data_IF_739420630161
#
_entry.id   IF_739420630161
#
_cell.length_a   1.000
_cell.length_b   1.000
_cell.length_c   1.000
_cell.angle_alpha   90.00
_cell.angle_beta   90.00
_cell.angle_gamma   90.00
#
_symmetry.space_group_name_H-M   'P 1'
#
loop_
_entity.id
_entity.type
_entity.pdbx_description
1 polymer ?
#
# COMPACT_ATOMS: atom_id res chain seq x y z
N UNK A 1 -11.62 -9.12 8.15
CA UNK A 1 -10.52 -8.65 9.30
C UNK A 1 -9.07 -8.60 9.01
N UNK A 2 -8.34 -9.53 9.23
CA UNK A 2 -6.85 -9.57 8.88
C UNK A 2 -5.91 -8.44 8.26
N UNK A 3 -6.78 -8.25 7.19
CA UNK A 3 -6.10 -6.94 6.45
C UNK A 3 -6.34 -5.64 7.03
N UNK A 4 -7.75 -5.77 7.42
CA UNK A 4 -8.15 -4.50 8.67
C UNK A 4 -6.71 -4.19 9.11
N UNK A 5 -6.35 -5.15 10.66
CA UNK A 5 -6.22 -5.66 11.77
C UNK A 5 -4.61 -5.29 11.31
N UNK A 6 -4.26 -5.97 10.49
CA UNK A 6 -2.66 -5.50 9.79
C UNK A 6 -2.31 -3.84 9.27
N UNK A 7 -3.57 -3.74 8.50
CA UNK A 7 -3.42 -1.96 8.50
C UNK A 7 -3.63 -1.04 9.38
N UNK A 8 -4.77 -1.12 10.46
CA UNK A 8 -4.99 -0.31 11.40
C UNK A 8 -3.53 -0.23 12.52
N UNK A 9 -2.84 -1.66 12.36
CA UNK A 9 -1.66 -2.12 12.91
C UNK A 9 -0.50 -1.87 12.83
N UNK A 10 -0.17 -1.48 11.67
CA UNK A 10 1.40 -1.23 10.61
C UNK A 10 1.07 -0.25 10.11
N UNK A 11 -0.20 0.18 9.64
CA UNK A 11 -0.15 1.87 9.13
C UNK A 11 -0.55 1.84 7.59
N UNK A 12 0.57 0.50 7.06
CA UNK A 12 0.59 0.29 5.72
C UNK A 12 0.30 -1.11 5.15
N UNK A 13 0.25 -2.39 6.58
CA UNK A 13 0.64 -3.82 6.31
C UNK A 13 -0.62 -4.10 6.31
N UNK A 14 -1.74 -3.91 5.89
CA UNK A 14 -3.16 -4.52 5.41
C UNK A 14 -3.20 -4.40 4.02
N UNK A 15 -2.37 -3.17 3.27
CA UNK A 15 -2.88 -2.99 2.10
C UNK A 15 -2.09 -4.27 1.41
N UNK A 16 -0.80 -4.70 1.79
CA UNK A 16 -0.15 -5.86 1.12
C UNK A 16 -0.82 -7.62 1.31
N UNK A 17 -1.49 -7.67 1.99
CA UNK A 17 -2.75 -8.36 1.66
C UNK A 17 -3.69 -8.62 0.63
N UNK A 18 -4.17 -7.22 0.91
CA UNK A 18 -5.02 -7.08 -0.13
C UNK A 18 -4.97 -7.73 -1.48
N UNK A 19 -4.03 -7.84 -2.08
CA UNK A 19 -4.00 -7.90 -3.52
C UNK A 19 -3.70 -9.31 -3.56
N UNK A 20 -2.95 -9.99 -2.82
CA UNK A 20 -2.60 -11.77 -3.18
C UNK A 20 -4.24 -11.95 -2.79
N UNK A 21 -4.54 -11.54 -1.56
CA UNK A 21 -5.77 -12.21 -1.11
C UNK A 21 -6.89 -12.06 -2.03
N UNK A 22 -7.58 -11.20 -2.96
CA UNK A 22 -8.35 -10.95 -4.15
C UNK A 22 -7.88 -12.03 -5.20
N UNK A 23 -6.83 -12.38 -5.47
CA UNK A 23 -6.06 -12.46 -6.66
C UNK A 23 -6.18 -14.32 -6.29
N UNK A 24 -5.86 -14.97 -5.08
CA UNK A 24 -5.18 -16.19 -4.87
C UNK A 24 -6.61 -16.97 -3.94
N UNK A 25 -7.25 -16.13 -3.05
CA UNK A 25 -8.38 -16.43 -2.78
C UNK A 25 -9.50 -16.37 -3.27
N UNK A 26 -9.72 -14.81 -3.74
CA UNK A 26 -11.47 -14.53 -4.70
C UNK A 26 -11.74 -15.00 -5.83
N UNK A 27 -10.02 -15.19 -6.25
CA UNK A 27 -9.60 -15.66 -7.90
C UNK A 27 -10.28 -14.83 -8.94
N UNK A 28 -10.41 -13.45 -8.71
CA UNK A 28 -9.93 -12.24 -9.36
C UNK A 28 -8.66 -12.42 -10.26
N UNK A 29 -9.34 -11.92 -11.41
CA UNK A 29 -7.99 -11.51 -12.46
C UNK A 29 -6.77 -10.51 -11.69
N UNK A 30 -5.76 -10.46 -12.01
CA UNK A 30 -4.92 -9.43 -11.63
C UNK A 30 -4.99 -8.17 -11.79
N UNK A 31 -5.59 -7.56 -12.86
CA UNK A 31 -5.43 -6.14 -12.82
C UNK A 31 -6.59 -5.98 -12.49
N UNK A 32 -7.59 -6.72 -12.22
CA UNK A 32 -9.01 -6.48 -11.39
C UNK A 32 -8.61 -6.16 -10.19
N UNK A 33 -8.24 -7.19 -9.67
CA UNK A 33 -7.89 -7.60 -8.03
C UNK A 33 -7.08 -6.59 -7.96
N UNK A 34 -6.01 -5.45 -8.53
CA UNK A 34 -4.91 -4.60 -8.35
C UNK A 34 -5.71 -3.21 -7.93
N UNK A 35 -6.56 -2.48 -9.05
CA UNK A 35 -7.60 -1.78 -8.65
C UNK A 35 -8.89 -1.93 -7.73
N UNK A 36 -9.55 -3.42 -7.87
CA UNK A 36 -10.37 -3.29 -6.73
C UNK A 36 -9.69 -2.96 -5.32
N UNK A 37 -8.32 -3.54 -5.09
CA UNK A 37 -7.57 -3.19 -3.65
C UNK A 37 -7.25 -1.84 -3.77
N UNK A 38 -7.20 -1.14 -3.97
CA UNK A 38 -6.83 0.52 -4.15
C UNK A 38 -8.24 1.08 -3.20
N UNK A 39 -9.32 0.62 -3.99
CA UNK A 39 -10.78 1.25 -3.28
C UNK A 39 -10.76 0.48 -1.84
N UNK A 40 -10.02 -0.55 -1.42
CA UNK A 40 -11.04 -1.62 -0.74
C UNK A 40 -9.59 -0.99 0.50
N UNK A 41 -8.37 -0.69 0.22
CA UNK A 41 -7.43 -0.06 1.02
C UNK A 41 -7.44 1.19 1.41
N UNK A 42 -7.96 2.39 0.72
CA UNK A 42 -8.53 3.65 0.84
C UNK A 42 -9.63 3.84 1.70
N UNK A 43 -10.83 2.54 1.38
CA UNK A 43 -11.95 2.98 2.24
C UNK A 43 -11.48 2.22 4.26
N UNK A 44 -10.26 1.57 4.00
CA UNK A 44 -10.37 1.37 5.27
C UNK A 44 -8.73 2.20 6.13
N UNK A 45 -8.38 2.32 5.32
CA UNK A 45 -7.59 4.19 5.09
C UNK A 45 -8.33 4.69 5.78
N UNK A 46 -9.31 5.36 5.27
CA UNK A 46 -10.18 6.52 5.95
C UNK A 46 -10.31 6.34 7.48
N UNK A 47 -10.91 4.69 7.71
CA UNK A 47 -11.57 4.54 9.26
C UNK A 47 -10.14 5.19 9.92
N UNK A 48 -8.92 4.16 9.05
CA UNK A 48 -8.13 4.79 10.11
C UNK A 48 -7.62 5.77 10.37
N UNK A 49 -7.67 7.06 9.41
CA UNK A 49 -6.95 8.35 9.10
C UNK A 49 -7.95 9.07 10.65
N UNK A 50 -9.16 8.57 10.39
CA UNK A 50 -10.14 9.48 11.14
C UNK A 50 -9.94 9.20 13.51
N UNK A 51 -9.31 8.13 13.24
CA UNK A 51 -8.69 7.52 14.63
C UNK A 51 -7.40 7.90 15.05
N UNK A 52 -6.41 8.67 13.87
CA UNK A 52 -4.62 8.60 14.03
C UNK A 52 -4.88 10.64 14.29
N UNK A 53 -5.83 10.82 13.40
CA UNK A 53 -5.86 12.35 13.88
C UNK A 53 -6.36 12.72 15.14
N UNK A 54 -7.71 11.77 15.55
CA UNK A 54 -7.74 12.10 16.74
C UNK A 54 -6.43 11.99 17.78
N UNK A 55 -5.58 11.08 17.74
CA UNK A 55 -4.51 10.70 18.66
C UNK A 55 -3.37 11.67 18.42
N UNK A 56 -3.43 12.65 17.79
CA UNK A 56 -2.53 13.89 17.59
C UNK A 56 -1.07 13.06 16.07
N UNK A 57 -1.53 11.81 15.75
CA UNK A 57 -0.30 11.44 14.89
C UNK A 57 -0.36 11.46 13.95
N UNK A 58 -0.87 12.00 13.04
CA UNK A 58 -1.07 12.79 11.69
C UNK A 58 -0.09 13.73 11.67
N UNK A 59 0.95 13.71 10.50
CA UNK A 59 1.34 14.83 10.20
C UNK A 59 1.75 15.73 9.05
N UNK A 60 0.50 16.28 9.04
CA UNK A 60 -0.75 17.13 7.78
C UNK A 60 0.82 17.50 6.95
N UNK A 61 1.67 18.15 7.25
CA UNK A 61 2.59 19.19 6.73
C UNK A 61 3.28 18.01 5.72
N UNK A 62 3.61 16.79 6.35
CA UNK A 62 3.75 15.46 5.87
C UNK A 62 3.13 14.68 4.23
N UNK A 63 2.02 15.30 4.85
CA UNK A 63 0.84 14.70 4.08
C UNK A 63 0.32 15.25 2.52
N UNK A 64 0.86 16.52 2.98
CA UNK A 64 0.69 17.44 1.78
C UNK A 64 2.28 17.68 0.80
N UNK A 65 3.27 17.43 1.92
CA UNK A 65 4.04 17.45 0.80
C UNK A 65 4.83 16.11 0.17
N UNK A 66 4.44 15.10 1.08
CA UNK A 66 4.79 13.69 0.14
C UNK A 66 3.43 13.38 -0.77
N UNK A 67 2.12 13.43 -0.11
CA UNK A 67 1.11 12.99 -0.76
C UNK A 67 0.82 13.99 -2.03
N UNK A 68 0.71 14.96 -2.27
CA UNK A 68 0.64 15.89 -3.68
C UNK A 68 1.44 15.07 -4.82
N UNK A 69 3.05 14.79 -4.39
CA UNK A 69 3.76 14.58 -5.21
C UNK A 69 3.52 13.20 -5.69
N UNK A 70 3.39 12.45 -4.96
CA UNK A 70 2.89 10.63 -4.60
C UNK A 70 1.84 10.64 -5.34
N UNK A 71 0.47 11.58 -5.53
CA UNK A 71 -0.72 11.76 -6.61
C UNK A 71 -0.30 11.57 -7.69
N UNK A 72 0.21 12.28 -8.29
CA UNK A 72 0.86 12.63 -9.52
C UNK A 72 1.46 11.24 -9.80
N UNK A 73 2.35 10.40 -8.99
CA UNK A 73 3.27 9.71 -9.15
C UNK A 73 2.14 8.30 -9.25
N UNK A 74 1.58 8.18 -8.81
CA UNK A 74 0.05 7.03 -8.55
C UNK A 74 -0.83 7.34 -9.73
N UNK A 75 -0.99 8.62 -10.47
CA UNK A 75 -1.45 8.39 -11.55
C UNK A 75 -1.02 7.92 -13.03
N UNK A 76 0.40 8.28 -12.58
CA UNK A 76 1.40 7.75 -14.05
C UNK A 76 1.60 6.17 -14.18
N UNK A 77 1.73 6.02 -12.74
CA UNK A 77 2.21 4.49 -12.49
C UNK A 77 1.03 3.74 -12.94
N UNK A 78 -0.66 4.15 -12.68
CA UNK A 78 -1.50 3.41 -12.68
C UNK A 78 -1.88 3.74 -14.39
N UNK A 79 -1.58 4.81 -15.22
CA UNK A 79 -1.13 4.96 -16.97
C UNK A 79 0.05 4.16 -17.33
N UNK A 80 0.92 3.61 -16.53
CA UNK A 80 1.61 2.43 -17.41
C UNK A 80 1.40 1.11 -17.13
N UNK A 81 0.55 0.88 -15.63
CA UNK A 81 -0.32 -0.35 -16.03
C UNK A 81 -0.47 -0.91 -16.93
N UNK A 82 -1.13 -0.21 -18.17
CA UNK A 82 -1.56 -0.77 -18.81
C UNK A 82 -0.56 -1.48 -19.93
N UNK A 83 0.45 -1.11 -20.20
CA UNK A 83 1.93 -2.27 -20.61
C UNK A 83 2.10 -3.18 -20.12
N UNK A 84 1.90 -3.34 -19.27
CA UNK A 84 2.53 -4.31 -17.97
C UNK A 84 1.28 -5.64 -17.78
N UNK A 85 1.41 -6.91 -17.91
CA UNK A 85 0.64 -7.88 -17.80
C UNK A 85 0.24 -8.32 -16.11
N UNK A 86 -1.21 -8.05 -16.00
CA UNK A 86 -0.87 -8.44 -13.90
C UNK A 86 -0.23 -9.59 -14.00
N UNK A 87 0.01 -10.46 -14.17
CA UNK A 87 1.44 -11.40 -13.59
C UNK A 87 2.58 -10.53 -13.74
N UNK A 88 3.09 -9.87 -14.48
CA UNK A 88 3.95 -8.72 -14.65
C UNK A 88 3.86 -7.64 -13.13
N UNK A 89 2.73 -7.28 -13.10
CA UNK A 89 2.81 -6.41 -11.76
C UNK A 89 2.92 -6.93 -10.50
N UNK A 90 2.13 -8.48 -10.60
CA UNK A 90 2.55 -9.13 -9.21
C UNK A 90 3.74 -9.80 -9.31
N UNK A 91 4.59 -10.34 -10.35
CA UNK A 91 6.27 -10.26 -9.55
C UNK A 91 6.85 -8.87 -9.29
N UNK A 92 6.71 -8.08 -9.65
CA UNK A 92 7.33 -6.56 -9.97
C UNK A 92 7.23 -6.17 -8.19
N UNK A 93 5.67 -6.30 -7.55
CA UNK A 93 5.12 -6.45 -6.62
C UNK A 93 5.95 -7.25 -5.30
N UNK A 94 5.85 -8.21 -5.61
CA UNK A 94 6.91 -9.09 -4.80
C UNK A 94 8.26 -8.87 -4.39
N UNK A 95 9.30 -8.56 -5.85
CA UNK A 95 10.72 -7.93 -5.54
C UNK A 95 10.39 -7.07 -4.87
N UNK A 96 9.78 -5.68 -5.26
CA UNK A 96 9.64 -4.53 -4.14
C UNK A 96 9.23 -4.26 -2.69
N UNK A 97 8.35 -6.00 -2.49
CA UNK A 97 8.15 -6.03 -1.15
C UNK A 97 9.81 -6.66 -0.48
N UNK A 98 10.32 -7.67 -1.50
CA UNK A 98 11.64 -8.04 -0.87
C UNK A 98 12.70 -6.83 -0.73
N UNK A 99 12.58 -6.19 -1.28
CA UNK A 99 13.26 -4.70 -1.14
C UNK A 99 12.73 -4.00 0.14
N UNK A 100 12.14 -3.76 0.04
CA UNK A 100 11.08 -2.82 1.15
C UNK A 100 11.88 -3.46 2.58
N UNK A 101 11.71 -4.77 2.54
CA UNK A 101 11.71 -5.77 3.82
C UNK A 101 13.30 -5.37 4.32
N UNK A 102 14.46 -5.40 3.59
CA UNK A 102 15.46 -4.91 3.88
C UNK A 102 15.67 -3.55 4.81
N UNK A 103 14.92 -2.48 3.89
CA UNK A 103 15.20 -1.17 4.60
C UNK A 103 14.62 -1.23 6.19
N UNK A 104 13.35 -1.96 6.66
CA UNK A 104 12.82 -2.41 8.06
C UNK A 104 13.55 -3.21 8.63
N UNK A 105 13.78 -4.13 8.42
CA UNK A 105 15.12 -4.87 9.49
C UNK A 105 16.24 -4.45 9.43
N UNK A 106 17.00 -3.31 8.56
CA UNK A 106 17.73 -2.37 8.94
C UNK A 106 17.64 -1.54 10.45
N UNK A 107 18.18 -1.57 10.71
CA UNK A 107 18.46 -0.23 11.73
C UNK A 107 18.86 1.14 11.29
N UNK A 108 17.77 1.50 10.82
CA UNK A 108 17.97 2.82 10.75
C UNK A 108 18.26 3.63 11.86
N UNK A 109 19.69 3.95 12.12
CA UNK A 109 20.00 5.46 12.81
C UNK A 109 19.02 6.25 11.99
N UNK A 110 17.80 6.56 12.93
CA UNK A 110 17.14 8.01 13.28
C UNK A 110 18.12 8.93 13.57
N UNK A 111 18.94 9.25 12.70
CA UNK A 111 19.63 10.56 12.79
C UNK A 111 18.23 11.76 12.55
N UNK A 112 18.21 12.54 13.74
CA UNK A 112 17.47 13.46 13.37
C UNK A 112 17.79 14.52 12.53
N UNK A 113 17.94 14.10 11.48
CA UNK A 113 18.13 15.49 10.41
C UNK A 113 16.73 16.47 10.18
N UNK A 114 16.48 17.11 11.18
CA UNK A 114 15.63 18.40 11.38
C UNK A 114 14.87 18.51 9.90
N UNK A 115 16.20 18.76 8.98
CA UNK A 115 15.76 19.44 7.58
C UNK A 115 15.97 18.39 6.50
N UNK A 116 15.02 17.43 6.57
CA UNK A 116 14.84 16.73 5.22
C UNK A 116 14.66 17.59 4.12
N UNK A 117 15.21 18.01 2.95
CA UNK A 117 14.97 19.22 1.80
C UNK A 117 14.24 18.15 0.85
N UNK A 118 13.33 19.31 0.78
CA UNK A 118 11.71 19.14 -0.18
C UNK A 118 12.35 18.47 -1.51
N UNK A 119 13.52 18.83 -1.87
CA UNK A 119 14.69 18.12 -3.12
C UNK A 119 14.51 16.79 -3.05
N UNK A 120 14.48 16.23 -2.15
CA UNK A 120 14.90 15.09 -1.85
C UNK A 120 13.62 14.09 -1.60
N UNK A 121 12.80 14.43 -1.13
CA UNK A 121 11.07 13.96 -0.39
C UNK A 121 10.55 13.89 -1.88
N UNK A 122 10.09 15.24 -2.66
CA UNK A 122 9.45 15.42 -4.02
C UNK A 122 9.47 13.95 -4.55
N UNK A 123 11.03 13.90 -5.49
CA UNK A 123 11.20 12.89 -6.49
C UNK A 123 10.65 11.31 -5.84
N UNK A 124 11.23 10.79 -4.08
CA UNK A 124 10.95 10.25 -3.28
C UNK A 124 9.63 9.50 -3.53
N UNK A 125 8.71 10.56 -3.23
CA UNK A 125 7.11 10.44 -3.44
C UNK A 125 6.63 10.02 -4.63
N UNK A 126 7.19 10.79 -5.66
CA UNK A 126 6.48 10.66 -6.98
C UNK A 126 6.50 9.25 -7.61
N UNK A 127 8.28 8.63 -7.20
CA UNK A 127 8.82 7.12 -7.07
C UNK A 127 7.71 6.08 -6.44
N UNK A 128 7.73 6.55 -5.08
CA UNK A 128 6.50 5.64 -4.24
C UNK A 128 5.18 5.55 -4.84
N UNK A 129 4.76 6.61 -5.24
CA UNK A 129 3.78 6.81 -5.61
C UNK A 129 3.19 6.31 -6.98
N UNK A 130 4.60 6.26 -8.23
CA UNK A 130 4.31 5.45 -9.09
C UNK A 130 3.91 3.76 -9.05
N UNK A 131 4.97 3.73 -8.25
CA UNK A 131 4.92 2.05 -7.60
C UNK A 131 4.02 1.30 -7.13
N UNK A 132 3.15 2.52 -6.06
CA UNK A 132 2.12 2.14 -5.43
C UNK A 132 1.01 2.14 -6.91
N UNK A 133 0.72 3.08 -7.68
CA UNK A 133 -0.06 3.40 -8.92
C UNK A 133 -0.07 2.02 -9.95
N UNK A 134 0.93 1.79 -10.08
CA UNK A 134 1.62 0.61 -11.01
C UNK A 134 0.78 -1.13 -10.29
N UNK A 135 1.11 -1.13 -9.12
CA UNK A 135 1.08 -2.58 -8.10
C UNK A 135 -0.34 -2.46 -7.58
N UNK A 136 -1.45 -1.21 -7.74
CA UNK A 136 -2.30 -1.43 -6.88
C UNK A 136 -2.69 -1.62 -5.80
N UNK A 137 -1.19 -1.01 -4.57
CA UNK A 137 -0.86 -1.52 -3.16
C UNK A 137 -1.52 -0.57 -2.32
N UNK A 138 -2.27 0.79 -3.04
CA UNK A 138 -1.72 2.07 -2.21
C UNK A 138 -0.88 2.46 -1.75
N UNK A 139 0.49 1.95 -2.09
CA UNK A 139 2.29 2.28 -1.48
C UNK A 139 2.45 2.07 0.00
N UNK A 140 1.11 2.12 1.08
CA UNK A 140 1.73 1.70 1.97
C UNK A 140 2.67 1.38 2.40
N UNK A 141 3.02 0.40 1.77
CA UNK A 141 4.62 -0.21 2.45
C UNK A 141 5.48 0.51 2.27
N UNK A 142 5.68 1.19 1.14
CA UNK A 142 6.77 2.06 0.82
C UNK A 142 6.84 3.70 1.26
N UNK A 143 5.17 4.27 1.40
CA UNK A 143 5.53 5.07 2.38
C UNK A 143 5.75 5.57 3.46
N UNK A 144 5.79 4.27 4.88
CA UNK A 144 5.98 4.26 5.83
C UNK A 144 7.59 4.11 5.76
N UNK A 145 8.32 3.38 5.63
CA UNK A 145 9.72 3.55 5.02
C UNK A 145 10.45 4.87 4.85
N UNK A 146 9.45 5.58 3.40
CA UNK A 146 10.06 6.72 2.92
C UNK A 146 9.70 7.75 4.40
N UNK A 147 8.86 7.75 4.65
CA UNK A 147 8.33 8.77 5.87
C UNK A 147 9.65 8.52 6.86
N UNK A 148 10.42 7.27 7.18
CA UNK A 148 11.15 7.19 8.57
C UNK A 148 12.21 7.50 8.03
N UNK A 149 12.93 7.26 6.72
CA UNK A 149 13.99 7.78 6.36
C UNK A 149 14.18 9.41 5.86
N UNK A 150 12.94 9.88 5.33
CA UNK A 150 13.33 11.37 4.46
C UNK A 150 12.37 12.17 5.23
N UNK A 151 11.08 11.49 5.94
CA UNK A 151 9.91 12.06 6.57
C UNK A 151 11.04 12.95 7.78
N UNK A 152 11.55 12.45 8.57
CA UNK A 152 12.04 12.76 10.25
C UNK A 152 11.08 12.80 11.22
N UNK A 153 9.68 11.73 10.87
CA UNK A 153 8.58 11.29 11.80
C UNK A 153 9.16 9.96 12.29
N UNK A 154 8.18 10.34 13.66
CA UNK A 154 8.04 8.57 14.34
C UNK A 154 7.36 7.29 13.81
N UNK A 155 7.54 6.15 14.19
CA UNK A 155 7.37 4.95 13.20
C UNK A 155 5.69 5.31 13.21
N UNK A 156 5.10 5.95 14.63
CA UNK A 156 3.92 5.73 14.83
C UNK A 156 3.20 7.10 13.66
N UNK A 157 3.92 8.30 14.05
CA UNK A 157 3.68 9.64 12.97
C UNK A 157 3.18 8.89 11.51
N UNK A 158 4.29 8.26 11.12
CA UNK A 158 4.76 7.55 9.72
C UNK A 158 3.33 6.63 9.86
N UNK A 159 2.71 6.00 10.72
CA UNK A 159 2.14 5.26 10.83
C UNK A 159 0.81 5.54 9.81
N UNK A 160 -0.02 6.81 10.95
CA UNK A 160 -0.96 7.81 10.45
C UNK A 160 -0.70 8.71 9.58
N UNK A 161 0.42 9.05 9.24
CA UNK A 161 0.41 9.79 7.98
C UNK A 161 0.50 9.24 6.65
N UNK A 162 0.87 7.69 6.73
CA UNK A 162 0.74 6.95 5.41
C UNK A 162 -0.81 7.13 5.20
N UNK A 163 -1.68 6.42 6.14
CA UNK A 163 -3.00 6.34 6.05
C UNK A 163 -4.13 7.19 5.19
N UNK A 164 -3.57 9.23 5.37
CA UNK A 164 -3.99 9.84 4.62
C UNK A 164 -3.20 9.70 3.48
N UNK A 165 -2.05 9.42 3.35
CA UNK A 165 -1.44 9.48 2.07
C UNK A 165 -2.04 8.53 0.75
N UNK A 166 -2.34 7.43 1.87
CA UNK A 166 -2.78 5.82 0.89
C UNK A 166 -3.95 6.73 0.97
N UNK A 167 -5.39 7.48 1.35
CA UNK A 167 -6.87 7.61 1.21
C UNK A 167 -6.47 8.55 -0.63
N UNK A 168 -5.36 9.83 -0.74
CA UNK A 168 -4.69 10.03 -1.17
C UNK A 168 -4.87 9.23 -3.00
N UNK A 169 -3.69 8.47 -2.54
CA UNK A 169 -3.36 7.76 -3.88
C UNK A 169 -4.60 6.70 -4.35
N UNK A 170 -5.20 6.50 -3.33
CA UNK A 170 -6.23 5.47 -3.45
C UNK A 170 -7.46 6.04 -4.41
N UNK A 171 -7.78 7.58 -4.39
CA UNK A 171 -9.01 8.01 -5.08
C UNK A 171 -8.12 8.05 -6.31
N UNK A 172 -6.95 8.65 -6.63
CA UNK A 172 -6.06 8.53 -8.20
C UNK A 172 -5.78 7.53 -8.93
N UNK A 173 -5.59 6.47 -8.11
CA UNK A 173 -5.04 5.05 -8.64
C UNK A 173 -6.59 4.90 -9.19
N UNK A 174 -7.60 4.40 -7.80
CA UNK A 174 -8.82 3.89 -8.59
C UNK A 174 -9.64 4.32 -10.22
N UNK A 175 -9.52 5.91 -9.58
CA UNK A 175 -10.26 7.03 -10.99
C UNK A 175 -9.64 6.56 -11.99
N UNK A 176 -8.16 6.30 -12.06
CA UNK A 176 -7.17 6.04 -13.31
C UNK A 176 -7.44 4.65 -13.83
N UNK A 177 -7.69 3.83 -13.19
CA UNK A 177 -7.93 2.27 -13.48
C UNK A 177 -9.39 2.07 -13.94
N UNK A 178 -10.23 3.05 -13.50
CA UNK A 178 -11.59 2.93 -13.32
C UNK A 178 -11.99 3.74 -15.02
N UNK A 179 -11.07 4.77 -14.98
CA UNK A 179 -11.08 5.63 -16.69
C UNK A 179 -10.30 4.35 -17.52
N UNK A 180 -9.07 3.52 -17.59
CA UNK A 180 -8.65 2.44 -18.15
C UNK A 180 -9.85 1.25 -18.92
N UNK A 181 -10.29 1.23 -17.43
CA UNK A 181 -11.60 -0.12 -17.64
C UNK A 181 -12.40 0.10 -18.74
N UNK A 182 -13.57 1.71 -18.45
CA UNK A 182 -14.36 2.25 -19.06
C UNK A 182 -14.04 2.24 -20.78
N UNK A 183 -12.52 2.62 -21.04
CA UNK A 183 -12.11 2.64 -22.13
C UNK A 183 -12.33 1.16 -22.66
N UNK A 184 -12.10 0.25 -22.38
CA UNK A 184 -12.28 -1.40 -22.87
C UNK A 184 -13.68 -1.56 -22.92
N UNK A 185 -14.67 -0.56 -22.37
CA UNK A 185 -15.86 -0.91 -22.19
C UNK A 185 -16.52 -1.94 -21.39
N UNK A 186 -15.43 -2.28 -20.32
CA UNK A 186 -15.67 -2.97 -18.91
C UNK A 186 -15.45 -2.18 -18.09
N UNK A 187 -16.81 -2.91 -17.06
CA UNK A 187 -16.52 -2.38 -15.72
C UNK A 187 -16.09 -3.69 -14.76
N UNK A 188 -15.63 -4.75 -14.77
CA UNK A 188 -15.24 -5.74 -13.79
C UNK A 188 -15.76 -5.73 -12.25
N UNK A 189 -15.79 -4.75 -11.73
CA UNK A 189 -15.53 -4.52 -10.23
C UNK A 189 -16.85 -4.96 -9.52
N UNK A 190 -16.65 -5.68 -8.47
CA UNK A 190 -17.87 -6.09 -7.36
C UNK A 190 -17.43 -4.91 -6.39
N UNK A 191 -18.68 -3.99 -6.62
CA UNK A 191 -18.40 -3.42 -5.41
C UNK A 191 -19.43 -3.50 -4.13
N UNK A 192 -20.38 -4.89 -4.16
CA UNK A 192 -20.63 -5.53 -3.37
C UNK A 192 -19.46 -6.02 -2.60
N UNK A 193 -18.60 -7.03 -2.74
CA UNK A 193 -17.19 -7.48 -2.29
C UNK A 193 -16.36 -6.09 -2.00
N UNK A 194 -16.30 -5.10 -2.27
CA UNK A 194 -15.54 -3.67 -2.18
C UNK A 194 -16.03 -3.36 -0.39
N UNK A 195 -17.31 -2.84 -0.66
CA UNK A 195 -17.92 -2.64 0.44
C UNK A 195 -17.96 -3.60 1.90
N UNK A 196 -18.26 -4.77 1.53
CA UNK A 196 -18.14 -5.61 2.49
C UNK A 196 -16.87 -5.74 2.76
N UNK A 197 -15.67 -6.08 2.00
CA UNK A 197 -14.09 -5.76 2.44
C UNK A 197 -14.15 -4.65 3.38
N UNK A 198 -14.79 -3.31 3.04
CA UNK A 198 -14.37 -2.29 3.57
C UNK A 198 -15.03 -2.07 4.96
N UNK A 199 -15.82 -2.77 5.23
CA UNK A 199 -16.22 -2.50 6.35
C UNK A 199 -15.76 -3.29 7.23
N UNK A 200 -16.07 -4.34 7.25
CA UNK A 200 -15.30 -5.97 7.78
C UNK A 200 -13.51 -5.28 8.12
N UNK A 201 -12.89 -4.61 6.78
CA UNK A 201 -11.74 -3.94 7.34
C UNK A 201 -11.01 -3.04 7.90
N UNK A 202 -12.18 -2.32 8.27
CA UNK A 202 -12.30 -1.10 8.67
C UNK A 202 -12.52 -0.77 10.25
N UNK A 203 -13.19 -2.06 10.31
CA UNK A 203 -13.18 -2.63 12.13
C UNK A 203 -12.04 -3.17 12.67
N UNK A 204 -11.28 -3.73 11.77
CA UNK A 204 -10.83 -4.80 11.54
C UNK A 204 -9.30 -3.35 11.75
N UNK A 205 -8.98 -2.34 10.82
CA UNK A 205 -8.03 -1.02 11.46
C UNK A 205 -8.17 -0.34 12.97
N UNK A 206 -9.50 -0.45 13.02
CA UNK A 206 -9.79 0.27 14.35
C UNK A 206 -9.05 -0.58 15.64
N UNK A 207 -9.29 -1.68 15.65
CA UNK A 207 -9.20 -2.14 16.70
C UNK A 207 -7.77 -2.77 16.29
N UNK A 208 -6.43 -2.86 15.13
CA UNK A 208 -5.05 -3.03 15.49
C UNK A 208 -5.10 -1.65 15.27
N UNK A 209 -5.12 -0.43 15.35
CA UNK A 209 -4.78 0.28 15.30
C UNK A 209 -4.58 0.90 17.41
N UNK A 210 -5.66 0.04 17.90
CA UNK A 210 -5.29 0.00 19.66
C UNK A 210 -4.50 -0.96 19.85
N UNK A 211 -4.47 -1.67 19.37
CA UNK A 211 -3.01 -2.91 19.41
C UNK A 211 -2.11 -2.30 18.98
N UNK A 212 -1.75 -1.82 17.84
CA UNK A 212 -0.59 -0.91 18.00
C UNK A 212 0.06 -0.09 18.99
N UNK A 213 -0.96 0.64 19.72
CA UNK A 213 -0.68 2.15 20.48
C UNK A 213 0.02 1.21 21.42
N UNK A 214 0.22 -0.43 22.06
CA UNK A 214 0.70 -1.07 22.98
C UNK A 214 1.44 -1.28 22.85
N UNK A 215 2.08 -1.29 21.37
CA UNK A 215 3.10 -2.30 21.10
C UNK A 215 4.58 -1.34 20.71
N UNK A 216 5.87 -1.91 21.68
CA UNK A 216 6.99 -1.23 21.30
C UNK A 216 7.16 -0.61 19.43
N UNK A 217 7.81 0.59 19.03
CA UNK A 217 8.20 0.98 17.82
C UNK A 217 8.70 -0.45 16.73
N UNK A 218 9.87 -0.69 17.59
CA UNK A 218 11.08 -1.66 17.03
C UNK A 218 10.35 -2.53 16.90
N UNK A 219 9.54 -3.10 17.74
CA UNK A 219 8.65 -4.67 17.31
C UNK A 219 7.53 -4.58 16.21
N UNK A 220 6.92 -3.31 16.22
CA UNK A 220 6.19 -2.77 14.74
C UNK A 220 7.11 -2.94 13.62
N UNK A 221 7.94 -2.27 13.63
CA UNK A 221 8.96 -2.45 12.77
C UNK A 221 9.59 -3.82 11.92
N UNK A 222 9.87 -4.16 13.16
CA UNK A 222 10.47 -6.01 12.76
C UNK A 222 9.00 -6.97 12.28
N UNK A 223 7.82 -6.56 12.81
CA UNK A 223 6.80 -7.53 12.54
C UNK A 223 6.15 -6.82 11.04
N UNK A 224 6.56 -5.17 10.92
CA UNK A 224 6.52 -5.08 9.42
C UNK A 224 7.52 -5.33 8.35
N UNK A 225 8.72 -5.66 8.65
CA UNK A 225 9.82 -6.24 7.07
C UNK A 225 9.50 -7.82 7.63
N UNK A 226 9.09 -8.50 8.76
CA UNK A 226 8.83 -9.94 8.30
C UNK A 226 7.72 -10.03 7.68
N UNK A 227 6.74 -9.34 7.48
CA UNK A 227 5.49 -9.72 6.82
C UNK A 227 5.42 -9.18 5.38
N UNK A 228 6.72 -8.36 5.33
CA UNK A 228 7.24 -8.25 3.87
C UNK A 228 7.66 -9.44 3.08
N UNK A 229 8.68 -10.11 3.95
CA UNK A 229 9.51 -10.86 3.42
C UNK A 229 8.54 -12.27 3.38
N UNK A 230 7.72 -12.81 4.03
CA UNK A 230 6.41 -13.78 4.19
C UNK A 230 5.25 -13.86 2.49
N UNK A 231 5.29 -12.59 2.47
CA UNK A 231 4.30 -11.95 1.48
C UNK A 231 5.11 -11.90 0.41
N UNK A 232 5.93 -11.22 0.14
CA UNK A 232 6.73 -11.23 -1.03
C UNK A 232 7.06 -12.55 -2.10
N UNK A 233 7.79 -13.50 -0.59
CA UNK A 233 8.22 -14.51 -0.80
C UNK A 233 7.03 -15.47 -1.72
N UNK A 234 5.69 -15.57 -0.75
CA UNK A 234 4.56 -16.34 -1.21
C UNK A 234 4.26 -15.91 -2.78
N UNK A 235 4.13 -14.32 -3.00
CA UNK A 235 3.64 -13.74 -4.54
C UNK A 235 4.42 -14.69 -5.37
N UNK A 236 5.90 -14.53 -5.20
CA UNK A 236 7.02 -14.63 -6.16
C UNK A 236 6.35 -15.93 -6.39
N UNK A 237 6.78 -16.64 -5.45
CA UNK A 237 6.82 -18.59 -5.94
C UNK A 237 5.56 -19.02 -6.75
N UNK A 238 4.31 -18.30 -6.28
CA UNK A 238 2.75 -18.55 -7.02
C UNK A 238 2.88 -17.82 -8.32
N UNK A 239 3.27 -16.78 -9.04
CA UNK A 239 3.70 -15.89 -9.63
C UNK A 239 4.17 -16.69 -10.89
N UNK A 240 5.70 -17.18 -10.15
CA UNK A 240 6.60 -18.04 -10.55
C UNK A 240 5.99 -19.77 -11.17
N UNK A 241 5.46 -20.10 -10.55
CA UNK A 241 4.28 -21.33 -10.85
C UNK A 241 3.61 -21.36 -12.05
N UNK A 242 2.89 -20.17 -11.69
CA UNK A 242 1.88 -19.89 -12.90
C UNK A 242 2.65 -19.70 -14.15
N UNK A 243 3.81 -18.92 -14.16
CA UNK A 243 4.64 -18.74 -15.45
C UNK A 243 4.93 -20.37 -16.35
N UNK A 244 5.65 -21.21 -15.55
CA UNK A 244 5.85 -22.09 -15.57
C UNK A 244 4.83 -23.77 -15.86
N UNK A 245 4.34 -23.76 -15.22
CA UNK A 245 3.24 -24.73 -14.91
C UNK A 245 1.51 -24.27 -15.81
N UNK A 246 1.37 -23.14 -16.00
CA UNK A 246 0.09 -22.79 -16.51
C UNK A 246 0.23 -22.31 -17.83
N UNK A 247 0.58 -23.09 -19.07
CA UNK A 247 1.15 -22.43 -20.43
C UNK A 247 -0.28 -21.62 -20.53
N UNK A 248 0.14 -20.36 -20.72
CA UNK A 248 -0.52 -19.27 -21.50
C UNK A 248 -1.29 -19.95 -23.21
N UNK A 249 -1.74 -20.35 -23.06
CA UNK A 249 -2.83 -20.22 -24.89
C UNK A 249 -2.36 -19.24 -25.40
N UNK A 250 -1.65 -19.67 -26.27
CA UNK A 250 -1.55 -18.18 -27.41
C UNK A 250 -3.02 -18.19 -27.74
#
# INVERSE_FOLDING_TARGET
IVIGVSLGLLGSGGSILTVPLLTYVVERPPKVAIAESLLIVGGIALAGVWRQQRAGLVAWQKVVSFGLPSMVGTYLGAQLSQYFSGLAQLVLFAIIMLLASRFMLKPVNIAASNDVSLAKLVPAAMVVGMIAGLVGVGGGFLIVPALLALGGVSMRQAVGTSLAIIVMQSVVGFGKYLYLFSQLGELPFDFQLITLMVIIGAAGSLFGAKLGGRLPQQQLKKGFGVMLIVMGSFIFLSSLHTLYFVEVPV
#
